data_IF_491318644442
#
_entry.id   IF_491318644442
#
_cell.length_a   1.000
_cell.length_b   1.000
_cell.length_c   1.000
_cell.angle_alpha   90.00
_cell.angle_beta   90.00
_cell.angle_gamma   90.00
#
_symmetry.space_group_name_H-M   'P 1'
#
loop_
_entity.id
_entity.type
_entity.pdbx_description
1 polymer ?
#
# COMPACT_ATOMS: atom_id res chain seq x y z
N UNK A 1 41.62 1.14 1.48
CA UNK A 1 40.60 1.13 2.54
C UNK A 1 39.74 1.44 1.64
N UNK A 2 38.35 0.73 1.29
CA UNK A 2 37.23 0.56 0.47
C UNK A 2 36.12 1.95 1.37
N UNK A 3 35.67 2.74 0.91
CA UNK A 3 34.94 3.75 1.12
C UNK A 3 33.80 3.18 1.27
N UNK A 4 33.05 2.71 2.27
CA UNK A 4 31.58 2.41 1.83
C UNK A 4 30.44 3.08 2.07
N UNK A 5 30.42 3.65 0.75
CA UNK A 5 29.46 4.53 -0.22
C UNK A 5 27.72 4.16 0.36
N UNK A 6 27.52 4.39 1.75
CA UNK A 6 26.64 4.20 1.96
C UNK A 6 25.24 4.75 1.43
N UNK A 7 23.98 4.75 0.57
CA UNK A 7 23.02 5.02 -0.59
C UNK A 7 21.92 4.88 0.60
N UNK A 8 21.42 5.86 1.40
CA UNK A 8 20.01 6.00 2.16
C UNK A 8 19.48 6.52 1.02
N UNK A 9 18.44 6.01 0.78
CA UNK A 9 17.13 5.84 -0.41
C UNK A 9 15.55 6.89 0.46
N UNK A 10 16.15 8.06 0.72
CA UNK A 10 15.06 9.30 1.03
C UNK A 10 13.64 9.28 0.07
N UNK A 11 13.22 8.06 -0.23
CA UNK A 11 12.47 7.96 -1.07
C UNK A 11 11.17 7.06 -0.57
N UNK A 12 10.95 6.77 0.64
CA UNK A 12 9.59 5.82 1.17
C UNK A 12 8.40 6.90 0.92
N UNK A 13 7.54 6.75 -0.32
CA UNK A 13 6.49 7.62 -0.26
C UNK A 13 5.55 7.17 1.09
N UNK A 14 5.66 7.71 2.06
CA UNK A 14 4.45 7.76 3.48
C UNK A 14 3.66 6.65 2.75
N UNK A 15 3.45 5.62 3.64
CA UNK A 15 1.96 4.53 2.88
C UNK A 15 0.87 5.44 3.73
N UNK A 16 0.66 6.46 3.99
CA UNK A 16 -0.71 7.48 4.29
C UNK A 16 -0.40 8.30 2.44
N UNK A 17 0.97 8.49 1.93
CA UNK A 17 0.51 9.02 0.99
C UNK A 17 0.49 7.99 -0.72
N UNK A 18 0.77 6.84 -0.63
CA UNK A 18 0.17 5.83 -1.50
C UNK A 18 -1.00 5.46 -1.44
N UNK A 19 -1.27 5.14 -0.27
CA UNK A 19 -2.84 5.80 -0.33
C UNK A 19 -3.74 6.80 -0.63
N UNK A 20 -3.17 7.86 -0.24
CA UNK A 20 -3.81 9.11 -0.81
C UNK A 20 -3.98 9.24 -2.45
N UNK A 21 -2.32 9.02 -2.89
CA UNK A 21 -2.92 8.53 -4.12
C UNK A 21 -3.99 7.74 -4.65
N UNK A 22 -3.28 6.90 -4.62
CA UNK A 22 -4.37 5.74 -4.90
C UNK A 22 -5.86 5.81 -4.76
N UNK A 23 -6.61 6.43 -3.86
CA UNK A 23 -7.92 6.56 -3.90
C UNK A 23 -8.48 8.05 -4.71
N UNK A 24 -6.88 9.19 -4.85
CA UNK A 24 -7.34 9.93 -5.81
C UNK A 24 -7.40 9.69 -7.67
N UNK A 25 -7.04 8.56 -7.66
CA UNK A 25 -6.53 7.61 -8.92
C UNK A 25 -8.17 6.65 -9.23
N UNK A 26 -8.42 6.42 -8.29
CA UNK A 26 -9.89 5.84 -8.33
C UNK A 26 -10.73 6.54 -8.61
N UNK A 27 -11.33 7.88 -8.27
CA UNK A 27 -12.10 8.94 -8.58
C UNK A 27 -12.96 8.84 -7.54
N UNK A 28 -13.49 10.27 -7.36
CA UNK A 28 -14.55 10.75 -6.43
C UNK A 28 -15.79 10.33 -6.31
N UNK A 29 -16.42 9.91 -5.22
CA UNK A 29 -17.48 9.07 -4.59
C UNK A 29 -17.79 9.05 -3.94
N UNK A 30 -16.56 8.38 -2.87
CA UNK A 30 -16.16 7.57 -1.46
C UNK A 30 -16.00 8.63 -0.76
N UNK A 31 -15.93 8.52 0.96
CA UNK A 31 -15.20 9.32 1.21
C UNK A 31 -14.15 8.89 2.05
N UNK A 32 -12.91 9.30 1.40
CA UNK A 32 -11.10 8.58 1.44
C UNK A 32 -11.33 8.55 2.96
N UNK A 33 -11.32 9.51 3.56
CA UNK A 33 -10.83 9.39 4.79
C UNK A 33 -11.88 8.49 5.84
N UNK A 34 -12.58 7.94 5.60
CA UNK A 34 -13.75 6.82 6.22
C UNK A 34 -13.21 5.60 5.55
N UNK A 35 -12.73 5.58 4.39
CA UNK A 35 -12.42 4.52 4.00
C UNK A 35 -11.28 3.92 4.37
N UNK A 36 -10.22 4.67 4.35
CA UNK A 36 -9.09 4.86 4.75
C UNK A 36 -8.77 4.25 6.67
N UNK A 37 -10.28 4.71 7.35
CA UNK A 37 -9.99 4.29 8.52
C UNK A 37 -10.49 3.00 8.57
N UNK A 38 -11.27 2.59 7.92
CA UNK A 38 -11.73 1.15 7.78
C UNK A 38 -11.06 -0.01 7.05
N UNK A 39 -9.74 0.55 6.57
CA UNK A 39 -8.83 -0.48 5.75
C UNK A 39 -7.73 -0.04 6.10
N UNK A 40 -7.28 0.80 6.82
CA UNK A 40 -5.57 1.12 7.65
C UNK A 40 -4.91 -0.72 8.36
N UNK A 41 -5.83 -0.87 8.99
CA UNK A 41 -5.51 -1.72 10.15
C UNK A 41 -4.91 -3.11 8.16
N UNK A 42 -5.28 -3.85 7.62
CA UNK A 42 -5.34 -4.33 6.76
C UNK A 42 -4.58 -4.27 5.91
N UNK A 43 -4.30 -3.03 5.54
CA UNK A 43 -3.05 -2.57 4.44
C UNK A 43 -1.90 -2.40 5.75
N UNK A 44 -1.91 -2.20 7.33
CA UNK A 44 -0.44 -2.21 7.81
C UNK A 44 -0.38 -3.53 7.94
N UNK A 45 -1.42 -4.52 8.12
CA UNK A 45 -0.57 -5.51 8.58
C UNK A 45 0.08 -6.54 7.00
N UNK A 46 -0.62 -6.38 5.61
CA UNK A 46 -0.04 -6.99 4.49
C UNK A 46 1.60 -6.11 3.92
N UNK A 47 1.30 -4.64 4.59
CA UNK A 47 2.70 -3.80 4.14
C UNK A 47 3.89 -4.70 4.96
N UNK A 48 3.28 -4.83 6.34
CA UNK A 48 4.28 -5.91 7.44
C UNK A 48 4.47 -6.90 7.05
N UNK A 49 3.41 -8.01 6.12
CA UNK A 49 3.72 -9.20 5.81
C UNK A 49 5.16 -9.13 4.53
N UNK A 50 5.91 -10.21 4.72
CA UNK A 50 7.19 -10.69 3.92
C UNK A 50 6.75 -10.82 2.73
N UNK A 51 7.59 -10.50 1.76
CA UNK A 51 7.12 -11.09 0.36
C UNK A 51 6.80 -12.61 -0.28
N UNK A 52 7.04 -13.26 0.63
CA UNK A 52 6.84 -14.35 0.79
C UNK A 52 5.71 -15.24 1.34
N UNK A 53 5.18 -14.71 2.01
CA UNK A 53 3.61 -14.49 3.15
C UNK A 53 2.50 -14.14 1.83
N UNK A 54 2.97 -12.54 1.18
CA UNK A 54 2.16 -11.85 0.10
C UNK A 54 2.22 -13.16 -0.95
N UNK A 55 3.49 -13.45 -1.62
CA UNK A 55 3.20 -14.53 -2.74
C UNK A 55 2.14 -15.75 -2.25
N UNK A 56 2.34 -16.26 -1.32
CA UNK A 56 1.36 -17.26 -0.99
C UNK A 56 0.50 -16.75 -0.71
N UNK A 57 -0.45 -15.54 -0.86
CA UNK A 57 -1.93 -15.36 -1.05
C UNK A 57 -2.31 -14.67 -2.68
N UNK A 58 -0.99 -14.76 -3.31
CA UNK A 58 -1.29 -14.69 -4.47
C UNK A 58 -1.46 -13.15 -5.26
N UNK A 59 -0.63 -12.11 -4.27
CA UNK A 59 -0.48 -10.84 -4.32
C UNK A 59 1.06 -10.33 -4.35
N UNK A 60 1.61 -9.35 -5.35
CA UNK A 60 2.62 -8.67 -5.02
C UNK A 60 2.65 -7.28 -4.10
N UNK A 61 3.56 -7.19 -3.94
CA UNK A 61 3.32 -5.49 -2.61
C UNK A 61 3.18 -3.89 -3.40
N UNK A 62 3.03 -4.04 -4.50
CA UNK A 62 2.48 -3.28 -5.49
C UNK A 62 0.95 -3.23 -5.63
N UNK A 63 0.45 -4.66 -5.56
CA UNK A 63 -1.35 -4.80 -5.66
C UNK A 63 -1.59 -4.97 -4.05
N UNK A 64 -1.34 -4.58 -3.24
CA UNK A 64 -2.02 -4.56 -1.81
C UNK A 64 -3.16 -3.57 -2.27
N UNK A 65 -3.24 -2.36 -2.50
CA UNK A 65 -4.17 -1.48 -2.86
C UNK A 65 -5.30 -1.85 -3.61
N UNK A 66 -5.19 -2.48 -4.30
CA UNK A 66 -5.91 -3.21 -5.48
C UNK A 66 -6.91 -4.10 -4.50
N UNK A 67 -6.14 -4.75 -4.06
CA UNK A 67 -6.33 -6.48 -3.21
C UNK A 67 -7.65 -6.23 -1.92
N UNK A 68 -6.70 -4.74 -1.29
CA UNK A 68 -8.17 -4.39 0.24
C UNK A 68 -8.91 -3.97 -0.47
N UNK A 69 -8.91 -2.94 -1.44
CA UNK A 69 -10.42 -2.14 -2.15
C UNK A 69 -11.07 -2.91 -3.11
N UNK A 70 -10.19 -4.42 -3.26
CA UNK A 70 -10.96 -5.11 -4.49
C UNK A 70 -12.84 -5.09 -4.53
N UNK A 71 -13.16 -5.09 -3.05
CA UNK A 71 -14.31 -5.33 -2.89
C UNK A 71 -15.44 -3.88 -3.44
N UNK A 72 -14.95 -2.62 -3.64
CA UNK A 72 -15.46 -1.52 -3.52
C UNK A 72 -15.51 -1.19 -5.17
N UNK A 73 -14.48 -2.00 -5.88
CA UNK A 73 -13.89 -1.55 -7.72
C UNK A 73 -14.77 -2.96 -8.44
N UNK A 74 -15.15 -3.97 -7.76
CA UNK A 74 -15.85 -4.94 -8.84
C UNK A 74 -17.56 -5.15 -8.38
N UNK A 75 -17.78 -3.78 -7.86
CA UNK A 75 -19.21 -3.03 -8.26
C UNK A 75 -19.71 -2.50 -9.36
#
# INVERSE_FOLDING_TARGET
MPRDNVTIGMGHTSLKGKIDLYLTEVGFGMNPAALKRARLGQIIALESATDAELASIGIARDQILPFVFRDLLAA
#
